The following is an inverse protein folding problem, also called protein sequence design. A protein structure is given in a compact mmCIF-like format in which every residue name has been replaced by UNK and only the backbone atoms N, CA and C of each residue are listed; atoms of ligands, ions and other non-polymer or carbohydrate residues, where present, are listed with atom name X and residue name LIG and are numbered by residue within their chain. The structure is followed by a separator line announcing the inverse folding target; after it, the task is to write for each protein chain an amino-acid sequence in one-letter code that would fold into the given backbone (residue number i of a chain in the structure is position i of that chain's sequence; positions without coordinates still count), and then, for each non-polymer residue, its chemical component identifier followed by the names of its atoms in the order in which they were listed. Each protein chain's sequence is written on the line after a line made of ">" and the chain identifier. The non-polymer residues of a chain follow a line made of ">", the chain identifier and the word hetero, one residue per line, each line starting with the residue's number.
data_IF_050231004686
#
_entry.id   IF_050231004686
#
_cell.length_a   1.000
_cell.length_b   1.000
_cell.length_c   1.000
_cell.angle_alpha   90.00
_cell.angle_beta   90.00
_cell.angle_gamma   90.00
#
_symmetry.space_group_name_H-M   'P 1'
#
loop_
_entity.id
_entity.type
_entity.pdbx_description
1 polymer ?
#
# COMPACT_ATOMS: atom_id res chain seq x y z
N UNK A 1 33.24 -1.95 18.60
CA UNK A 1 34.47 -2.18 19.85
C UNK A 1 33.05 -3.32 20.86
N UNK A 2 32.09 -2.87 20.82
CA UNK A 2 31.09 -4.02 21.84
C UNK A 2 31.33 -5.37 21.71
N UNK A 3 30.97 -5.96 20.68
CA UNK A 3 30.93 -7.65 20.10
C UNK A 3 32.42 -8.08 20.99
N UNK A 4 33.61 -7.78 20.14
CA UNK A 4 35.10 -7.64 20.43
C UNK A 4 35.50 -8.08 22.01
N UNK A 5 34.54 -7.05 22.92
CA UNK A 5 34.75 -7.31 24.10
C UNK A 5 34.07 -8.30 25.18
N UNK A 6 32.51 -8.23 24.38
CA UNK A 6 31.60 -9.23 24.66
C UNK A 6 32.40 -10.77 24.80
N UNK A 7 32.79 -11.00 23.16
CA UNK A 7 33.58 -12.46 22.94
C UNK A 7 35.15 -12.40 23.42
N UNK A 8 35.62 -11.85 23.66
CA UNK A 8 36.86 -11.68 24.87
C UNK A 8 36.19 -11.57 26.44
N UNK A 9 35.25 -11.11 27.26
CA UNK A 9 34.82 -11.88 28.43
C UNK A 9 34.17 -12.90 27.87
N UNK A 10 33.53 -13.71 27.29
CA UNK A 10 33.09 -14.87 27.12
C UNK A 10 34.36 -16.21 27.32
N UNK A 11 35.34 -15.38 26.03
CA UNK A 11 36.29 -16.28 26.16
C UNK A 11 37.19 -16.60 27.62
N UNK A 12 37.47 -15.47 28.51
CA UNK A 12 37.79 -15.76 29.15
C UNK A 12 37.09 -16.41 30.74
N UNK A 13 36.06 -16.26 30.04
CA UNK A 13 35.15 -16.91 31.17
C UNK A 13 35.08 -18.32 30.99
N UNK A 14 35.27 -18.76 29.89
CA UNK A 14 35.21 -20.61 29.23
C UNK A 14 36.77 -21.03 29.93
N UNK A 15 37.96 -19.83 30.02
CA UNK A 15 39.60 -20.57 30.30
C UNK A 15 39.35 -20.53 31.70
N UNK A 16 38.24 -19.78 32.26
CA UNK A 16 38.49 -19.58 33.55
C UNK A 16 37.45 -21.01 34.17
N UNK A 17 36.58 -21.73 33.73
CA UNK A 17 35.96 -22.73 34.19
C UNK A 17 36.68 -23.95 33.76
N UNK A 18 37.24 -24.23 32.55
CA UNK A 18 38.31 -25.18 32.20
C UNK A 18 39.30 -25.31 33.35
N UNK A 19 39.87 -23.96 33.86
CA UNK A 19 40.68 -24.10 34.70
C UNK A 19 40.25 -24.46 35.84
N UNK A 20 38.70 -24.73 36.73
CA UNK A 20 38.53 -25.04 37.65
C UNK A 20 38.14 -26.15 37.74
N UNK A 21 37.91 -26.91 36.66
CA UNK A 21 37.89 -28.25 36.31
C UNK A 21 39.10 -29.04 36.53
N UNK A 22 40.10 -28.29 35.82
CA UNK A 22 41.15 -28.90 36.15
C UNK A 22 41.23 -29.14 37.67
N UNK A 23 41.29 -28.03 38.40
CA UNK A 23 41.68 -27.67 39.79
C UNK A 23 41.07 -29.04 40.68
N UNK A 24 39.56 -28.87 40.37
CA UNK A 24 38.76 -29.91 41.65
C UNK A 24 39.16 -31.68 41.20
N UNK A 25 39.58 -31.93 39.83
CA UNK A 25 39.77 -33.62 39.77
C UNK A 25 41.40 -33.66 39.17
N UNK A 26 42.45 -33.34 39.61
CA UNK A 26 43.48 -33.68 39.17
C UNK A 26 43.98 -34.94 38.69
N UNK A 27 43.47 -35.67 40.07
CA UNK A 27 43.99 -37.15 39.83
C UNK A 27 42.96 -37.78 38.47
N UNK A 28 42.29 -37.30 38.09
CA UNK A 28 41.61 -38.26 36.66
C UNK A 28 42.10 -38.15 35.43
N UNK A 29 42.71 -36.49 35.20
CA UNK A 29 43.41 -36.05 33.48
C UNK A 29 44.53 -36.29 33.69
N UNK A 30 45.22 -35.67 34.94
CA UNK A 30 47.18 -35.88 34.77
C UNK A 30 47.65 -37.41 34.88
N UNK A 31 46.86 -38.46 35.72
CA UNK A 31 47.31 -39.51 35.72
C UNK A 31 47.83 -40.38 34.56
N UNK A 32 47.71 -40.34 33.31
CA UNK A 32 47.94 -41.02 32.07
C UNK A 32 49.23 -40.62 31.45
N UNK A 33 49.45 -39.13 31.76
CA UNK A 33 50.51 -38.55 31.14
C UNK A 33 51.77 -38.36 32.15
N UNK A 34 51.68 -38.20 33.51
CA UNK A 34 52.77 -37.70 34.03
C UNK A 34 53.39 -39.07 35.03
N UNK A 35 54.60 -39.52 34.62
CA UNK A 35 55.20 -40.94 35.49
C UNK A 35 56.56 -39.70 36.18
N UNK A 36 56.12 -38.51 36.16
CA UNK A 36 57.83 -37.79 36.52
C UNK A 36 57.19 -37.17 38.03
N UNK A 37 57.90 -37.13 38.78
CA UNK A 37 56.85 -36.25 40.41
C UNK A 37 57.44 -34.69 40.11
N UNK A 38 58.18 -34.43 39.41
CA UNK A 38 59.24 -33.26 39.67
C UNK A 38 58.55 -32.15 38.33
N UNK A 39 57.69 -32.46 37.86
CA UNK A 39 57.41 -31.86 37.09
C UNK A 39 55.38 -31.08 37.43
N UNK A 40 54.67 -32.00 38.10
CA UNK A 40 53.93 -31.93 38.88
C UNK A 40 53.87 -30.83 39.65
N UNK A 41 55.27 -30.89 40.32
CA UNK A 41 55.31 -29.48 41.74
C UNK A 41 55.81 -28.43 40.69
N UNK A 42 56.79 -28.25 40.27
CA UNK A 42 56.45 -27.11 39.09
C UNK A 42 55.25 -26.48 38.45
N UNK A 43 54.49 -27.86 37.36
CA UNK A 43 53.26 -26.99 37.28
C UNK A 43 51.72 -26.90 38.21
N UNK A 44 52.32 -26.93 39.09
CA UNK A 44 51.02 -26.47 40.06
C UNK A 44 51.32 -25.09 40.48
N UNK A 45 53.01 -25.12 40.95
CA UNK A 45 53.51 -23.25 41.19
C UNK A 45 53.47 -22.81 40.00
N UNK A 46 52.97 -22.69 38.52
CA UNK A 46 52.56 -22.08 37.67
C UNK A 46 51.59 -21.42 37.50
N UNK A 47 51.11 -23.11 37.66
CA UNK A 47 49.64 -22.81 37.55
C UNK A 47 48.78 -21.79 38.56
N UNK A 48 49.41 -21.99 39.59
CA UNK A 48 48.83 -21.13 41.14
C UNK A 48 48.93 -19.80 40.64
N UNK A 49 50.45 -19.45 40.11
CA UNK A 49 50.85 -18.09 40.11
C UNK A 49 50.34 -17.10 38.70
N UNK A 50 49.71 -18.29 37.66
CA UNK A 50 48.96 -17.40 36.77
C UNK A 50 47.67 -16.94 37.16
N UNK A 51 47.19 -17.80 38.23
CA UNK A 51 45.48 -17.63 38.53
C UNK A 51 45.35 -16.41 39.73
N UNK A 52 46.74 -16.23 40.21
CA UNK A 52 46.74 -15.62 41.12
C UNK A 52 47.05 -14.24 40.14
N UNK A 53 47.67 -14.04 38.82
CA UNK A 53 47.94 -12.68 37.85
C UNK A 53 46.60 -12.40 36.81
N UNK A 54 45.95 -13.21 36.90
CA UNK A 54 44.27 -13.31 36.10
C UNK A 54 43.61 -12.63 37.26
N UNK A 55 43.45 -13.31 38.76
CA UNK A 55 42.96 -12.44 39.59
C UNK A 55 43.27 -11.11 40.06
N UNK A 56 44.56 -10.52 40.18
CA UNK A 56 45.22 -9.62 40.21
C UNK A 56 44.92 -8.55 39.12
N UNK A 57 44.38 -8.83 37.62
CA UNK A 57 44.17 -7.97 36.47
C UNK A 57 42.32 -7.97 36.59
N UNK A 58 41.81 -8.74 37.16
CA UNK A 58 40.42 -8.73 37.06
C UNK A 58 40.19 -7.47 38.44
N UNK A 59 41.05 -7.24 39.60
CA UNK A 59 40.95 -6.02 40.56
C UNK A 59 41.48 -5.16 39.67
N UNK A 60 42.02 -5.39 39.34
CA UNK A 60 42.70 -3.79 38.16
C UNK A 60 41.93 -3.06 37.73
N UNK A 61 41.44 -4.27 36.56
CA UNK A 61 40.07 -3.80 35.61
C UNK A 61 39.32 -2.99 36.61
N UNK A 62 38.02 -3.45 37.82
CA UNK A 62 37.37 -3.38 38.40
C UNK A 62 37.85 -1.65 39.32
N UNK A 63 38.83 -1.77 39.72
CA UNK A 63 39.54 -0.50 40.33
C UNK A 63 39.42 0.84 39.12
N UNK A 64 39.71 0.44 37.97
CA UNK A 64 39.70 1.45 36.92
C UNK A 64 38.16 1.76 36.18
N UNK A 65 37.26 0.53 36.52
CA UNK A 65 35.71 1.07 36.08
C UNK A 65 34.58 1.90 37.58
N UNK A 66 35.47 1.84 38.65
CA UNK A 66 34.71 2.33 39.44
C UNK A 66 35.29 3.89 39.76
N UNK A 67 35.49 4.12 38.80
CA UNK A 67 35.89 5.54 38.55
C UNK A 67 35.04 6.70 38.37
N UNK A 68 34.22 7.43 39.37
CA UNK A 68 33.00 8.34 39.22
C UNK A 68 32.64 9.16 38.12
N UNK A 69 34.16 9.31 37.30
CA UNK A 69 34.33 10.14 36.02
C UNK A 69 32.94 8.96 34.79
N UNK A 70 33.68 7.98 34.81
CA UNK A 70 33.00 7.30 33.30
C UNK A 70 31.85 7.18 33.32
N UNK A 71 30.89 7.02 34.36
CA UNK A 71 29.71 7.06 34.60
C UNK A 71 28.81 8.81 33.98
N UNK A 72 29.03 9.53 34.00
CA UNK A 72 28.42 10.79 33.78
C UNK A 72 28.72 11.07 32.22
N UNK A 73 30.14 10.71 31.46
CA UNK A 73 30.38 10.72 30.25
C UNK A 73 29.61 9.85 29.31
N UNK A 74 29.15 8.37 29.60
CA UNK A 74 28.50 7.59 29.08
C UNK A 74 26.75 8.18 29.23
N UNK A 75 26.62 8.70 30.00
CA UNK A 75 24.95 9.42 30.65
C UNK A 75 24.90 10.43 29.26
N UNK A 76 26.19 11.71 29.57
CA UNK A 76 26.32 12.59 28.32
C UNK A 76 25.91 12.42 27.29
N UNK A 77 26.65 11.39 26.46
CA UNK A 77 27.34 10.89 25.18
C UNK A 77 25.68 9.90 25.07
N UNK A 78 24.91 9.08 26.05
CA UNK A 78 23.82 8.80 25.73
C UNK A 78 22.19 9.69 25.60
N UNK A 79 21.81 10.56 25.73
CA UNK A 79 21.55 11.37 26.23
C UNK A 79 21.35 12.23 24.28
N UNK A 80 22.96 12.60 24.56
CA UNK A 80 23.20 13.47 23.22
C UNK A 80 22.88 12.41 22.04
N UNK A 81 22.69 11.27 22.04
CA UNK A 81 22.52 10.20 20.78
C UNK A 81 20.97 10.10 20.95
N UNK A 82 20.44 10.43 21.72
CA UNK A 82 18.90 10.32 21.51
C UNK A 82 18.28 11.15 21.47
N UNK A 83 18.34 12.78 21.63
CA UNK A 83 18.20 13.78 21.30
C UNK A 83 18.47 13.90 19.46
N UNK A 84 19.62 13.26 19.70
CA UNK A 84 20.04 13.27 17.78
C UNK A 84 18.92 12.35 17.01
N UNK A 85 18.43 11.45 17.57
CA UNK A 85 17.96 10.15 17.16
C UNK A 85 16.20 10.65 16.45
N UNK A 86 15.84 11.55 17.63
CA UNK A 86 14.62 12.23 18.21
C UNK A 86 14.45 13.40 16.70
N UNK A 87 15.52 14.25 16.73
CA UNK A 87 15.58 14.89 15.40
C UNK A 87 15.67 14.40 14.41
N UNK A 88 16.32 13.75 13.81
CA UNK A 88 16.38 12.61 12.83
C UNK A 88 15.43 12.27 12.50
N UNK A 89 14.19 11.52 13.32
CA UNK A 89 13.18 10.85 13.06
C UNK A 89 12.13 12.35 12.80
N UNK A 90 11.92 12.78 13.28
CA UNK A 90 10.79 14.13 13.42
C UNK A 90 11.05 14.93 11.80
N UNK A 91 12.28 15.10 11.42
CA UNK A 91 13.37 15.45 10.18
C UNK A 91 12.65 14.96 9.07
N UNK A 92 12.63 13.46 9.37
CA UNK A 92 11.99 12.03 8.43
C UNK A 92 10.60 12.22 8.74
N UNK A 93 9.79 12.55 9.25
CA UNK A 93 8.60 12.36 9.31
C UNK A 93 7.94 13.55 8.74
N UNK A 94 8.53 14.81 8.30
CA UNK A 94 8.50 16.00 8.17
C UNK A 94 8.72 15.74 7.14
N UNK A 95 9.67 15.42 6.27
CA UNK A 95 9.62 15.07 4.93
C UNK A 95 9.00 14.33 4.28
N UNK A 96 8.53 12.87 4.98
CA UNK A 96 7.37 12.07 4.34
C UNK A 96 5.72 12.77 4.39
N UNK A 97 5.81 13.70 5.47
CA UNK A 97 4.37 14.74 5.37
C UNK A 97 4.33 15.42 3.93
N UNK A 98 5.48 16.05 4.02
CA UNK A 98 6.13 17.29 2.54
C UNK A 98 5.44 16.23 1.71
N UNK A 99 6.07 15.18 1.29
CA UNK A 99 5.93 14.65 0.16
C UNK A 99 4.56 14.06 -0.41
N UNK A 100 4.06 13.85 0.75
CA UNK A 100 2.69 13.09 0.84
C UNK A 100 1.07 14.19 0.53
N UNK A 101 1.52 15.62 1.14
CA UNK A 101 0.97 16.50 0.54
C UNK A 101 1.35 16.94 -0.60
N UNK A 102 2.30 16.83 -1.07
CA UNK A 102 2.82 17.33 -2.66
C UNK A 102 2.16 16.34 -3.64
N UNK A 103 2.07 15.30 -3.31
CA UNK A 103 1.27 13.90 -4.40
C UNK A 103 -0.07 14.06 -3.87
N UNK A 104 -0.63 14.35 -3.13
CA UNK A 104 -2.06 14.87 -2.83
C UNK A 104 -2.83 15.71 -3.49
N UNK A 105 -1.56 16.94 -4.12
CA UNK A 105 -2.16 18.26 -4.69
C UNK A 105 -2.24 17.99 -5.99
N UNK A 106 -0.77 16.87 -6.62
CA UNK A 106 -0.69 16.84 -8.18
C UNK A 106 -1.75 16.04 -8.53
N UNK A 107 -2.48 14.99 -7.32
CA UNK A 107 -3.86 13.97 -7.61
C UNK A 107 -5.07 14.74 -7.82
N UNK A 108 -4.88 15.50 -6.90
CA UNK A 108 -6.10 16.51 -7.34
C UNK A 108 -6.24 17.64 -7.98
N UNK A 109 -4.96 18.45 -8.56
CA UNK A 109 -5.14 19.25 -9.79
C UNK A 109 -5.18 18.62 -11.30
N UNK A 110 -4.78 16.89 -11.12
CA UNK A 110 -4.52 16.15 -12.35
C UNK A 110 -6.19 15.76 -12.17
N UNK A 111 -7.06 15.30 -11.53
CA UNK A 111 -8.22 14.48 -11.40
C UNK A 111 -8.99 16.29 -12.26
N UNK A 112 -9.40 17.70 -11.73
CA UNK A 112 -9.65 18.66 -11.97
C UNK A 112 -9.44 18.90 -13.49
N UNK A 113 -7.99 18.85 -13.91
CA UNK A 113 -7.85 18.86 -15.36
C UNK A 113 -8.37 17.17 -16.20
N UNK A 114 -8.84 16.12 -15.72
CA UNK A 114 -9.40 15.25 -16.33
C UNK A 114 -11.01 15.50 -16.33
N UNK A 115 -11.43 16.11 -15.16
CA UNK A 115 -12.69 16.75 -15.43
C UNK A 115 -13.15 17.79 -16.34
N UNK A 116 -12.26 18.92 -16.35
CA UNK A 116 -12.54 19.88 -17.11
C UNK A 116 -12.44 19.59 -18.56
N UNK A 117 -11.45 18.86 -19.11
CA UNK A 117 -11.62 17.88 -20.16
C UNK A 117 -12.69 17.39 -20.97
N UNK A 118 -13.17 16.20 -19.80
CA UNK A 118 -14.39 15.55 -19.91
C UNK A 118 -15.73 16.62 -20.29
N UNK A 119 -15.53 17.25 -19.27
CA UNK A 119 -16.55 18.58 -19.75
C UNK A 119 -16.56 19.04 -20.95
N UNK A 120 -15.17 19.84 -21.27
CA UNK A 120 -15.30 20.15 -22.81
C UNK A 120 -16.01 19.35 -23.69
N UNK A 121 -15.33 17.94 -23.95
CA UNK A 121 -15.59 17.13 -24.31
C UNK A 121 -16.89 17.03 -24.71
N UNK A 122 -17.88 16.61 -23.56
CA UNK A 122 -19.48 16.49 -23.70
C UNK A 122 -20.15 17.99 -24.15
N UNK A 123 -19.38 19.04 -24.04
CA UNK A 123 -19.91 20.10 -24.26
C UNK A 123 -19.96 20.36 -26.33
N UNK A 124 -18.68 19.83 -26.23
CA UNK A 124 -18.38 19.76 -28.03
C UNK A 124 -19.24 18.82 -28.58
N UNK A 125 -19.32 17.47 -27.99
CA UNK A 125 -20.30 16.38 -28.56
C UNK A 125 -21.55 16.82 -28.55
N UNK A 126 -22.53 17.36 -27.66
CA UNK A 126 -23.34 17.91 -27.78
C UNK A 126 -23.80 19.11 -28.56
N UNK A 127 -22.74 19.75 -28.52
CA UNK A 127 -23.15 20.73 -29.78
C UNK A 127 -22.99 20.67 -31.29
N UNK A 128 -22.01 19.39 -31.16
CA UNK A 128 -22.14 18.93 -32.84
C UNK A 128 -23.58 18.39 -32.92
N UNK A 129 -23.71 17.37 -32.51
CA UNK A 129 -25.07 16.63 -32.11
C UNK A 129 -26.07 17.59 -32.57
N UNK A 130 -26.46 18.80 -31.87
CA UNK A 130 -27.18 19.48 -32.47
C UNK A 130 -27.16 20.50 -33.40
N UNK A 131 -26.21 20.62 -33.95
CA UNK A 131 -25.52 21.02 -35.06
C UNK A 131 -26.31 19.78 -36.23
N UNK A 132 -26.22 18.67 -36.07
CA UNK A 132 -26.50 17.66 -37.39
C UNK A 132 -28.31 17.11 -36.94
N UNK A 133 -28.28 17.75 -35.96
CA UNK A 133 -30.24 17.72 -35.77
C UNK A 133 -31.10 19.63 -36.22
N UNK A 134 -30.25 19.79 -36.05
CA UNK A 134 -31.03 21.16 -37.05
C UNK A 134 -30.30 21.32 -38.35
N UNK A 135 -29.30 20.66 -39.12
CA UNK A 135 -29.94 20.77 -40.25
C UNK A 135 -30.41 19.69 -40.94
N UNK A 136 -30.81 18.45 -40.39
CA UNK A 136 -31.61 17.72 -40.70
C UNK A 136 -32.86 18.29 -40.46
N UNK A 137 -33.60 18.79 -39.62
CA UNK A 137 -34.96 19.34 -39.32
C UNK A 137 -34.81 20.91 -40.51
N UNK A 138 -33.84 21.16 -41.06
CA UNK A 138 -33.82 22.17 -42.10
C UNK A 138 -34.06 21.59 -43.58
N UNK A 139 -32.95 20.52 -43.96
CA UNK A 139 -33.58 19.78 -45.23
C UNK A 139 -35.25 18.81 -45.07
N UNK A 140 -35.48 18.78 -44.03
CA UNK A 140 -37.21 18.13 -43.97
C UNK A 140 -37.93 19.32 -44.44
N UNK A 141 -37.81 20.84 -44.22
CA UNK A 141 -38.51 21.53 -44.30
C UNK A 141 -38.91 22.16 -45.99
N UNK A 142 -37.26 21.93 -46.45
CA UNK A 142 -37.01 21.94 -47.93
C UNK A 142 -38.25 21.46 -48.70
N UNK A 143 -37.94 20.64 -48.59
CA UNK A 143 -39.28 19.32 -49.25
C UNK A 143 -40.78 19.92 -49.15
N UNK A 144 -40.57 20.05 -48.03
CA UNK A 144 -42.58 20.72 -47.93
C UNK A 144 -43.26 22.01 -48.94
N UNK A 145 -42.38 22.97 -49.43
CA UNK A 145 -42.43 23.77 -50.42
C UNK A 145 -42.73 23.68 -51.44
N UNK A 146 -42.88 22.50 -52.59
CA UNK A 146 -42.82 21.92 -53.37
C UNK A 146 -43.19 20.36 -54.01
N UNK A 147 -44.84 20.01 -53.53
CA UNK A 147 -45.83 19.64 -53.79
C UNK A 147 -47.46 19.52 -53.06
N UNK A 148 -48.16 20.95 -53.62
CA UNK A 148 -49.14 20.78 -53.30
C UNK A 148 -50.32 20.52 -55.00
N UNK A 149 -50.54 19.12 -54.98
CA UNK A 149 -51.75 19.07 -55.86
C UNK A 149 -51.87 17.53 -55.91
N UNK A 150 -53.44 17.04 -55.35
CA UNK A 150 -53.96 15.63 -55.84
C UNK A 150 -53.45 14.56 -55.90
N UNK A 151 -53.53 13.43 -54.64
CA UNK A 151 -55.63 13.02 -54.34
C UNK A 151 -55.48 11.93 -53.35
N UNK A 152 -56.61 12.20 -52.76
CA UNK A 152 -57.60 11.10 -52.22
C UNK A 152 -56.70 9.64 -52.44
N UNK A 153 -56.83 8.81 -51.55
CA UNK A 153 -57.29 7.10 -50.83
C UNK A 153 -57.00 6.49 -49.99
N UNK A 154 -57.74 6.78 -48.84
CA UNK A 154 -57.95 5.52 -48.31
C UNK A 154 -57.19 4.90 -46.83
N UNK A 155 -57.97 5.26 -46.08
CA UNK A 155 -58.00 4.36 -44.67
C UNK A 155 -56.91 3.41 -44.29
N UNK A 156 -56.57 3.82 -43.13
CA UNK A 156 -56.79 2.39 -41.78
C UNK A 156 -56.22 2.61 -40.10
N UNK A 157 -56.99 3.37 -39.83
CA UNK A 157 -56.78 2.89 -37.96
C UNK A 157 -55.65 3.94 -37.54
N UNK A 158 -56.55 4.65 -36.57
CA UNK A 158 -55.90 5.07 -36.17
C UNK A 158 -55.82 4.73 -34.72
N UNK A 159 -54.86 3.98 -34.20
CA UNK A 159 -54.93 4.03 -32.12
C UNK A 159 -54.02 4.98 -31.71
N UNK A 160 -54.76 6.08 -31.05
CA UNK A 160 -54.47 6.60 -30.27
C UNK A 160 -53.89 6.40 -29.08
N UNK A 161 -53.22 7.02 -28.17
CA UNK A 161 -52.50 6.99 -26.60
C UNK A 161 -51.81 5.79 -26.18
N UNK A 162 -51.18 5.91 -25.15
CA UNK A 162 -50.64 6.99 -24.15
C UNK A 162 -49.35 7.61 -24.26
N UNK A 163 -49.52 9.12 -23.56
CA UNK A 163 -48.62 9.44 -22.90
C UNK A 163 -47.96 9.50 -21.86
N UNK A 164 -47.49 8.21 -21.50
CA UNK A 164 -46.72 7.49 -20.34
C UNK A 164 -45.12 8.40 -19.97
N UNK A 165 -46.11 9.75 -18.75
CA UNK A 165 -44.20 9.87 -18.08
C UNK A 165 -43.80 9.13 -17.24
N UNK A 166 -43.43 7.92 -17.12
CA UNK A 166 -42.54 6.61 -16.21
C UNK A 166 -42.06 6.19 -16.52
N UNK A 167 -41.66 5.66 -15.48
CA UNK A 167 -40.69 4.32 -15.58
C UNK A 167 -41.42 2.71 -15.37
N UNK A 168 -43.00 2.87 -15.39
CA UNK A 168 -43.58 1.94 -15.18
C UNK A 168 -44.78 1.72 -16.87
N UNK A 169 -44.02 1.68 -17.62
CA UNK A 169 -44.14 0.79 -18.98
C UNK A 169 -44.07 -0.56 -19.01
N UNK A 170 -44.76 -1.43 -19.43
CA UNK A 170 -44.51 -2.94 -19.62
C UNK A 170 -44.74 -3.41 -21.04
N UNK A 171 -44.59 -4.25 -20.99
CA UNK A 171 -44.46 -5.02 -22.72
C UNK A 171 -46.42 -5.01 -23.09
N UNK A 172 -47.21 -4.86 -22.42
CA UNK A 172 -48.08 -4.98 -22.64
C UNK A 172 -49.13 -3.70 -23.32
N UNK A 173 -48.29 -2.66 -22.70
CA UNK A 173 -48.74 -1.28 -23.43
C UNK A 173 -48.52 -1.00 -25.14
N UNK A 174 -47.88 -2.19 -25.58
CA UNK A 174 -47.84 -2.11 -27.06
C UNK A 174 -48.20 -3.13 -27.83
N UNK A 175 -47.64 -2.54 -28.97
CA UNK A 175 -48.50 -3.57 -30.27
C UNK A 175 -47.95 -4.15 -30.88
N UNK A 176 -46.40 -4.36 -30.99
CA UNK A 176 -45.36 -4.60 -31.66
C UNK A 176 -44.28 -4.71 -30.83
N UNK A 177 -43.01 -5.24 -31.14
CA UNK A 177 -41.80 -5.42 -30.42
C UNK A 177 -40.94 -4.34 -30.52
N UNK A 178 -41.20 -3.70 -32.50
CA UNK A 178 -40.86 -2.49 -32.87
C UNK A 178 -41.01 -1.05 -31.98
N UNK A 179 -42.36 -0.93 -31.88
CA UNK A 179 -42.80 0.39 -31.22
C UNK A 179 -42.14 0.64 -29.53
N UNK A 180 -42.58 -0.51 -29.33
CA UNK A 180 -41.17 -0.99 -27.98
C UNK A 180 -40.50 -0.92 -27.73
N UNK A 181 -39.19 -1.08 -28.72
CA UNK A 181 -37.63 -0.77 -29.25
C UNK A 181 -37.68 0.64 -29.33
N UNK A 182 -38.60 1.32 -30.06
CA UNK A 182 -38.41 2.99 -30.53
C UNK A 182 -38.95 3.88 -29.03
N UNK A 183 -40.00 3.39 -28.31
CA UNK A 183 -40.21 3.78 -26.92
C UNK A 183 -38.95 3.52 -25.97
N UNK A 184 -38.24 1.96 -25.97
CA UNK A 184 -37.48 2.22 -25.05
C UNK A 184 -36.02 3.14 -25.73
N UNK A 185 -35.79 3.23 -26.69
CA UNK A 185 -34.74 4.05 -27.70
C UNK A 185 -35.11 5.87 -27.14
N UNK A 186 -36.22 6.28 -26.90
CA UNK A 186 -36.49 7.65 -26.75
C UNK A 186 -36.36 7.33 -25.57
N UNK A 187 -36.34 6.94 -24.36
CA UNK A 187 -37.03 7.11 -22.71
C UNK A 187 -36.13 6.87 -22.10
N UNK A 188 -35.08 5.92 -22.80
CA UNK A 188 -33.70 5.29 -21.96
C UNK A 188 -34.53 4.01 -20.98
N UNK A 189 -35.53 3.47 -21.18
CA UNK A 189 -36.19 2.74 -20.84
C UNK A 189 -34.97 1.16 -20.80
N UNK A 190 -34.48 0.95 -20.06
CA UNK A 190 -34.05 -0.23 -20.19
C UNK A 190 -34.86 -2.00 -19.46
N UNK A 191 -36.21 -1.39 -18.86
CA UNK A 191 -36.89 -2.20 -18.06
C UNK A 191 -37.69 -3.59 -19.16
N UNK A 192 -37.50 -2.90 -20.54
CA UNK A 192 -38.33 -3.26 -21.89
C UNK A 192 -37.51 -4.12 -22.21
N UNK A 193 -36.05 -4.63 -21.99
CA UNK A 193 -35.45 -5.47 -22.87
C UNK A 193 -34.78 -6.31 -21.37
N UNK A 194 -35.12 -7.54 -21.30
CA UNK A 194 -35.03 -8.34 -20.28
C UNK A 194 -33.71 -8.95 -20.67
N UNK A 195 -32.97 -8.93 -21.59
CA UNK A 195 -31.58 -9.72 -21.72
C UNK A 195 -30.58 -8.51 -22.04
N UNK A 196 -31.22 -7.49 -22.33
CA UNK A 196 -30.49 -6.26 -22.65
C UNK A 196 -29.64 -6.50 -24.11
N UNK A 197 -30.33 -7.14 -25.13
CA UNK A 197 -29.98 -7.26 -26.18
C UNK A 197 -30.00 -6.06 -27.09
N UNK A 198 -30.60 -4.97 -26.97
CA UNK A 198 -30.86 -3.76 -27.51
C UNK A 198 -32.58 -3.71 -28.29
N UNK A 199 -33.20 -5.05 -28.09
CA UNK A 199 -34.78 -5.38 -28.66
C UNK A 199 -35.73 -5.42 -27.44
N UNK A 200 -36.95 -4.74 -26.84
CA UNK A 200 -37.65 -4.17 -26.15
C UNK A 200 -38.57 -5.37 -26.40
N UNK A 201 -39.34 -6.41 -25.65
CA UNK A 201 -40.52 -6.98 -25.45
C UNK A 201 -40.48 -7.87 -26.96
N UNK A 202 -39.28 -8.83 -27.47
CA UNK A 202 -39.36 -9.52 -28.12
C UNK A 202 -40.50 -11.11 -28.55
N UNK A 203 -41.42 -10.98 -27.64
CA UNK A 203 -42.36 -11.34 -27.27
C UNK A 203 -43.87 -11.35 -27.82
N UNK A 204 -43.92 -10.13 -28.41
CA UNK A 204 -44.46 -9.72 -29.32
C UNK A 204 -43.92 -9.64 -30.47
N UNK A 205 -44.84 -10.25 -31.55
CA UNK A 205 -44.34 -10.49 -33.18
C UNK A 205 -45.59 -9.34 -33.71
#
# INVERSE_FOLDING_TARGET
>A
MSALLVFLGLLLILLSIVFLILTINPKRMVQPIIKNKFTVKRLHTILSSLGCFILALILLIIGAVTSPDFGKELEAQQEQDQEKEKKEEEAKKLAEQKKLEEEKKRLEEEKRKKEALAKEEAEKQAAEERKKQEEVAKAKTDQQTSSSSSSSGNSSSASSKPPYKGTDVTCSDFSTSEEATAYMKAYNVTKLDRDKNGVACESLK
#
